data_IF_902731278296
#
_entry.id   IF_902731278296
#
_cell.length_a   1.000
_cell.length_b   1.000
_cell.length_c   1.000
_cell.angle_alpha   90.00
_cell.angle_beta   90.00
_cell.angle_gamma   90.00
#
_symmetry.space_group_name_H-M   'P 1'
#
loop_
_entity.id
_entity.type
_entity.pdbx_description
1 polymer ?
#
# COMPACT_ATOMS: atom_id res chain seq x y z
N UNK A 1 -64.50 -65.81 47.54
CA UNK A 1 -65.37 -64.21 48.24
C UNK A 1 -64.19 -63.69 49.07
N UNK A 2 -64.92 -62.59 49.60
CA UNK A 2 -64.47 -61.69 50.31
C UNK A 2 -62.88 -61.03 50.79
N UNK A 3 -62.61 -59.58 50.41
CA UNK A 3 -62.25 -58.34 51.90
C UNK A 3 -61.05 -58.35 50.76
N UNK A 4 -61.45 -57.06 51.04
CA UNK A 4 -60.53 -55.52 50.50
C UNK A 4 -59.66 -55.11 52.01
N UNK A 5 -58.37 -55.23 52.10
CA UNK A 5 -57.90 -54.26 53.20
C UNK A 5 -56.43 -53.43 52.47
N UNK A 6 -56.45 -52.02 53.13
CA UNK A 6 -55.51 -51.30 52.35
C UNK A 6 -54.17 -51.27 52.42
N UNK A 7 -53.12 -50.66 51.46
CA UNK A 7 -52.03 -49.97 51.65
C UNK A 7 -51.60 -49.04 50.90
N UNK A 8 -51.24 -48.05 51.87
CA UNK A 8 -51.19 -46.76 51.17
C UNK A 8 -49.40 -46.44 50.96
N UNK A 9 -49.20 -45.47 50.54
CA UNK A 9 -47.74 -44.74 50.02
C UNK A 9 -46.57 -44.80 50.29
N UNK A 10 -45.54 -44.73 49.85
CA UNK A 10 -45.03 -43.15 49.18
C UNK A 10 -44.43 -43.81 47.85
N UNK A 11 -44.32 -43.11 46.78
CA UNK A 11 -43.26 -43.25 45.61
C UNK A 11 -42.55 -41.57 45.90
N UNK A 12 -41.79 -41.22 45.67
CA UNK A 12 -40.65 -39.99 45.98
C UNK A 12 -41.10 -39.24 44.54
N UNK A 13 -41.99 -38.19 43.86
CA UNK A 13 -41.19 -37.62 43.16
C UNK A 13 -40.33 -36.73 43.30
N UNK A 14 -39.04 -37.10 42.11
CA UNK A 14 -37.94 -36.17 42.06
C UNK A 14 -38.40 -35.27 40.76
N UNK A 15 -38.54 -33.91 41.54
CA UNK A 15 -38.92 -32.58 40.78
C UNK A 15 -37.18 -31.81 40.07
N UNK A 16 -36.99 -32.37 39.66
CA UNK A 16 -35.59 -32.19 38.98
C UNK A 16 -36.12 -30.73 38.23
N UNK A 17 -35.44 -29.57 38.97
CA UNK A 17 -35.67 -28.21 38.83
C UNK A 17 -34.63 -28.05 37.72
N UNK A 18 -34.86 -27.76 36.10
CA UNK A 18 -33.94 -27.60 35.07
C UNK A 18 -33.47 -25.51 35.69
N UNK A 19 -32.33 -25.58 36.11
CA UNK A 19 -31.84 -24.56 36.27
C UNK A 19 -31.80 -23.48 34.80
N UNK A 20 -32.73 -22.64 34.19
CA UNK A 20 -32.63 -22.10 32.83
C UNK A 20 -31.76 -21.11 33.06
N UNK A 21 -30.32 -20.91 32.56
CA UNK A 21 -29.58 -20.08 32.16
C UNK A 21 -30.20 -19.42 31.40
N UNK A 22 -30.58 -17.76 31.86
CA UNK A 22 -31.02 -16.88 31.65
C UNK A 22 -29.91 -16.11 31.15
N UNK A 23 -29.11 -16.17 30.12
CA UNK A 23 -28.23 -15.26 29.18
C UNK A 23 -28.76 -14.17 28.59
N UNK A 24 -29.47 -13.23 29.69
CA UNK A 24 -29.64 -11.90 29.18
C UNK A 24 -28.45 -11.78 28.23
N UNK A 25 -28.71 -11.20 27.05
CA UNK A 25 -27.81 -10.80 26.21
C UNK A 25 -27.53 -9.36 26.78
N UNK A 26 -26.87 -8.62 27.22
CA UNK A 26 -26.79 -7.56 27.39
C UNK A 26 -27.00 -6.41 26.53
N UNK A 27 -28.46 -5.81 26.15
CA UNK A 27 -28.40 -4.58 25.60
C UNK A 27 -27.21 -4.04 25.83
N UNK A 28 -26.60 -3.30 24.22
CA UNK A 28 -25.84 -2.21 23.56
C UNK A 28 -26.41 -1.23 24.72
N UNK A 29 -25.65 -0.75 25.86
CA UNK A 29 -25.48 0.78 26.33
C UNK A 29 -25.30 1.36 25.20
N UNK A 30 -26.50 3.23 25.69
CA UNK A 30 -26.04 3.68 24.62
C UNK A 30 -24.73 4.51 25.24
N UNK A 31 -23.91 4.72 24.11
CA UNK A 31 -23.03 5.48 23.91
C UNK A 31 -22.66 6.71 23.35
N UNK A 32 -22.28 7.73 23.86
CA UNK A 32 -22.11 9.17 23.40
C UNK A 32 -21.44 9.23 22.23
N UNK A 33 -22.38 9.37 20.93
CA UNK A 33 -21.61 9.74 20.07
C UNK A 33 -21.22 11.04 19.28
N UNK A 34 -20.14 11.21 18.91
CA UNK A 34 -19.05 12.40 18.46
C UNK A 34 -20.40 13.29 17.32
N UNK A 35 -20.41 14.18 17.16
CA UNK A 35 -21.17 15.05 16.01
C UNK A 35 -20.95 14.80 14.64
N UNK A 36 -19.62 15.33 14.35
CA UNK A 36 -19.14 15.31 12.93
C UNK A 36 -18.80 13.78 12.14
N UNK A 37 -20.12 13.03 12.16
CA UNK A 37 -19.96 11.88 11.48
C UNK A 37 -19.99 12.13 9.76
N UNK A 38 -19.38 11.37 9.32
CA UNK A 38 -19.02 11.38 7.74
C UNK A 38 -19.28 9.79 7.16
N UNK A 39 -19.82 9.84 5.73
CA UNK A 39 -20.09 9.07 5.18
C UNK A 39 -19.04 7.40 4.23
N UNK A 40 -19.11 6.73 3.54
CA UNK A 40 -18.71 6.46 2.77
C UNK A 40 -18.26 6.67 1.76
N UNK A 41 -18.69 7.94 0.71
CA UNK A 41 -18.31 8.32 0.00
C UNK A 41 -17.09 9.70 0.61
N UNK A 42 -17.48 10.17 1.45
CA UNK A 42 -15.78 11.08 2.22
C UNK A 42 -14.79 10.24 2.64
N UNK A 43 -15.32 9.05 3.43
CA UNK A 43 -14.30 8.00 3.15
C UNK A 43 -13.51 7.86 2.17
N UNK A 44 -14.01 7.20 1.07
CA UNK A 44 -13.29 7.26 -0.29
C UNK A 44 -12.71 7.97 -0.78
N UNK A 45 -12.59 9.84 -0.07
CA UNK A 45 -12.09 9.99 -1.55
C UNK A 45 -10.72 10.97 -0.22
N UNK A 46 -10.85 10.41 0.49
CA UNK A 46 -9.71 10.58 1.40
C UNK A 46 -8.67 9.36 2.22
N UNK A 47 -9.40 8.49 2.30
CA UNK A 47 -8.42 7.18 2.00
C UNK A 47 -8.09 6.91 0.93
N UNK A 48 -6.84 7.49 0.13
CA UNK A 48 -6.82 7.24 -1.27
C UNK A 48 -5.24 6.35 -0.77
N UNK A 49 -4.83 5.82 -2.31
CA UNK A 49 -3.60 5.44 -2.62
C UNK A 49 -3.32 5.93 -3.95
N UNK A 50 -1.82 6.89 -4.01
CA UNK A 50 -1.40 7.25 -2.95
C UNK A 50 -1.68 7.95 -1.77
N UNK A 51 -1.12 7.50 -0.59
CA UNK A 51 -1.60 8.30 0.93
C UNK A 51 -1.39 9.94 0.64
N UNK A 52 -1.92 10.89 1.12
CA UNK A 52 -2.51 12.23 1.02
C UNK A 52 -1.51 12.05 2.18
N UNK A 53 -1.05 13.70 2.45
CA UNK A 53 -0.32 13.92 3.98
C UNK A 53 -1.03 15.28 4.44
N UNK A 54 -2.27 15.59 3.81
CA UNK A 54 -3.24 16.47 4.49
C UNK A 54 -4.37 15.89 5.25
N UNK A 55 -4.59 14.30 4.98
CA UNK A 55 -5.58 13.74 5.97
C UNK A 55 -4.97 12.49 6.52
N UNK A 56 -5.40 12.24 7.98
CA UNK A 56 -4.90 11.09 8.89
C UNK A 56 -5.77 10.32 9.40
N UNK A 57 -6.03 8.92 8.32
CA UNK A 57 -6.91 8.14 8.96
C UNK A 57 -6.54 6.86 9.90
N UNK A 58 -7.68 7.02 11.04
CA UNK A 58 -7.30 6.09 12.20
C UNK A 58 -7.74 5.11 12.36
N UNK A 59 -7.82 3.97 12.59
CA UNK A 59 -7.99 2.52 13.02
C UNK A 59 -7.89 2.56 14.60
N UNK A 60 -9.04 3.08 15.32
CA UNK A 60 -10.02 2.80 16.70
C UNK A 60 -9.52 1.57 17.18
N UNK A 61 -9.89 0.59 16.38
CA UNK A 61 -9.92 -1.07 16.81
C UNK A 61 -8.22 -1.37 17.30
N UNK A 62 -8.53 -2.60 18.37
CA UNK A 62 -7.30 -3.51 18.83
C UNK A 62 -6.45 -3.92 17.60
N UNK A 63 -4.89 -4.12 17.82
CA UNK A 63 -4.37 -4.78 17.08
C UNK A 63 -4.74 -6.08 15.87
N UNK A 64 -5.58 -6.89 16.64
CA UNK A 64 -5.72 -8.19 16.40
C UNK A 64 -6.86 -8.22 15.05
N UNK A 65 -7.54 -7.15 15.07
CA UNK A 65 -8.92 -6.55 13.86
C UNK A 65 -8.24 -5.76 13.06
N UNK A 66 -7.26 -4.87 13.42
CA UNK A 66 -6.64 -4.55 12.26
C UNK A 66 -5.71 -5.01 11.49
N UNK A 67 -4.99 -6.13 12.22
CA UNK A 67 -3.84 -7.24 11.65
C UNK A 67 -4.93 -8.00 10.49
N UNK A 68 -6.02 -8.18 10.62
CA UNK A 68 -6.90 -9.20 9.39
C UNK A 68 -7.31 -8.22 8.45
N UNK A 69 -7.82 -6.68 8.57
CA UNK A 69 -7.88 -6.20 7.69
C UNK A 69 -8.15 -4.58 8.15
N UNK A 70 -7.97 -3.61 7.64
CA UNK A 70 -8.37 -2.01 7.92
C UNK A 70 -8.31 -1.35 6.43
N UNK A 71 -8.66 -0.15 6.16
CA UNK A 71 -9.10 0.94 5.75
C UNK A 71 -7.39 1.33 5.25
N UNK A 72 -7.31 1.05 3.85
CA UNK A 72 -6.10 1.87 3.68
C UNK A 72 -5.88 3.60 3.61
N UNK A 73 -5.04 4.59 3.73
CA UNK A 73 -3.30 3.93 4.63
C UNK A 73 -3.66 4.12 6.01
N UNK A 74 -5.59 3.40 6.66
CA UNK A 74 -4.86 3.70 8.01
C UNK A 74 -3.96 3.57 9.04
N UNK A 75 -3.74 4.58 9.81
CA UNK A 75 -3.00 4.44 11.63
C UNK A 75 -3.98 3.21 11.94
N UNK A 76 -2.64 2.03 12.50
CA UNK A 76 -3.57 1.85 14.10
C UNK A 76 -3.36 2.35 15.41
N UNK A 77 -4.49 2.75 15.91
CA UNK A 77 -4.22 4.08 16.95
C UNK A 77 -5.56 3.09 17.49
N UNK A 78 -5.38 2.17 18.70
CA UNK A 78 -6.36 1.41 19.48
C UNK A 78 -6.87 2.74 20.52
N UNK A 79 -8.12 2.44 20.73
CA UNK A 79 -8.79 3.62 21.51
C UNK A 79 -7.92 3.62 23.06
N UNK A 80 -7.85 2.34 23.68
CA UNK A 80 -7.19 1.71 24.92
C UNK A 80 -5.90 2.43 25.13
N UNK A 81 -5.33 2.68 23.93
CA UNK A 81 -3.49 2.95 23.49
C UNK A 81 -3.03 4.29 23.38
N UNK A 82 -4.47 4.98 22.49
CA UNK A 82 -4.25 6.36 22.29
C UNK A 82 -3.44 7.37 22.86
N UNK A 83 -3.83 7.79 24.25
CA UNK A 83 -2.72 8.42 25.15
C UNK A 83 -1.44 7.71 25.29
N UNK A 84 -0.94 6.94 24.71
CA UNK A 84 0.67 6.54 24.57
C UNK A 84 0.93 6.56 23.09
N UNK A 85 0.31 6.58 22.13
CA UNK A 85 0.08 6.48 20.80
C UNK A 85 0.37 7.88 20.36
N UNK A 86 0.03 8.89 20.98
CA UNK A 86 -0.37 10.40 20.24
C UNK A 86 1.02 10.78 19.30
N UNK A 87 2.05 10.38 19.57
CA UNK A 87 3.07 10.88 18.52
C UNK A 87 2.90 10.42 17.25
N UNK A 88 1.89 9.33 16.94
CA UNK A 88 1.58 8.86 15.47
C UNK A 88 0.64 10.29 14.98
N UNK A 89 -0.17 11.05 15.76
CA UNK A 89 -0.82 11.85 14.90
C UNK A 89 0.17 13.02 14.49
N UNK A 90 -0.49 13.73 13.79
CA UNK A 90 0.13 14.86 12.69
C UNK A 90 0.33 16.22 13.78
N UNK A 91 1.65 16.32 14.04
CA UNK A 91 1.95 17.72 14.78
C UNK A 91 1.01 18.95 14.90
N UNK A 92 0.31 19.25 13.33
CA UNK A 92 -0.70 20.14 12.89
C UNK A 92 -1.73 20.31 13.33
N UNK A 93 -2.20 20.64 14.15
CA UNK A 93 -4.05 20.32 15.13
C UNK A 93 -4.98 20.88 13.89
N UNK A 94 -4.54 20.90 12.92
CA UNK A 94 -5.78 21.64 11.83
C UNK A 94 -5.65 20.25 10.75
N UNK A 95 -4.83 19.42 10.96
CA UNK A 95 -5.02 18.84 9.72
C UNK A 95 -6.30 17.84 10.07
N UNK A 96 -6.79 17.34 8.99
CA UNK A 96 -8.01 16.24 9.19
C UNK A 96 -7.59 15.01 9.78
N UNK A 97 -8.24 14.57 10.59
CA UNK A 97 -8.57 13.54 11.35
C UNK A 97 -9.63 12.69 11.51
N UNK A 98 -9.45 11.22 10.45
CA UNK A 98 -11.01 10.55 10.23
C UNK A 98 -10.83 9.40 11.07
N UNK A 99 -11.49 9.34 11.83
CA UNK A 99 -11.62 7.69 13.21
C UNK A 99 -12.85 7.12 12.40
N UNK A 100 -12.03 6.26 12.59
CA UNK A 100 -13.50 4.54 12.40
C UNK A 100 -12.98 3.33 13.44
N UNK A 101 -13.93 2.54 13.15
CA UNK A 101 -13.81 1.38 13.62
C UNK A 101 -15.16 0.28 13.34
N UNK A 102 -15.54 -0.36 14.55
CA UNK A 102 -15.97 -2.09 13.81
C UNK A 102 -17.20 -1.76 13.31
N UNK A 103 -17.98 -0.61 13.10
CA UNK A 103 -19.40 -0.18 12.64
C UNK A 103 -19.94 0.92 13.85
N UNK A 104 -20.97 0.74 13.52
CA UNK A 104 -22.50 2.09 14.23
C UNK A 104 -22.58 1.69 15.63
N UNK A 105 -21.87 0.55 16.57
CA UNK A 105 -22.55 0.28 17.66
C UNK A 105 -20.94 0.10 18.17
N UNK A 106 -20.01 0.31 17.65
CA UNK A 106 -18.64 0.66 18.05
C UNK A 106 -18.82 1.52 18.83
N UNK A 107 -18.03 1.87 19.70
CA UNK A 107 -17.98 3.12 20.29
C UNK A 107 -16.22 4.06 20.43
N UNK A 108 -15.64 3.05 19.68
CA UNK A 108 -13.92 3.20 20.07
C UNK A 108 -13.44 4.52 18.65
N UNK A 109 -13.96 4.64 17.79
CA UNK A 109 -13.99 6.04 17.15
C UNK A 109 -14.82 7.01 17.57
N UNK A 110 -15.36 7.13 18.21
CA UNK A 110 -15.86 8.49 18.78
C UNK A 110 -15.29 8.93 20.03
N UNK A 111 -14.77 7.51 21.13
CA UNK A 111 -13.77 8.34 22.10
C UNK A 111 -12.63 8.66 21.41
N UNK A 112 -11.97 7.94 20.41
CA UNK A 112 -10.63 8.76 19.87
C UNK A 112 -10.82 9.74 19.46
N UNK A 113 -11.96 9.78 18.95
CA UNK A 113 -12.24 11.31 18.16
C UNK A 113 -12.32 12.60 19.17
N UNK A 114 -12.97 12.28 20.36
CA UNK A 114 -13.35 12.90 22.08
C UNK A 114 -12.00 13.54 22.42
N UNK A 115 -10.92 12.19 22.31
CA UNK A 115 -9.29 12.61 23.13
C UNK A 115 -9.07 13.41 22.03
N UNK A 116 -9.27 13.32 20.38
CA UNK A 116 -8.07 13.97 19.95
C UNK A 116 -8.78 15.79 19.78
N UNK A 117 -9.88 15.90 19.76
CA UNK A 117 -10.68 17.15 20.21
C UNK A 117 -9.73 17.70 21.56
N UNK A 118 -9.88 16.88 22.80
CA UNK A 118 -9.59 17.33 23.51
C UNK A 118 -7.75 18.04 23.86
N UNK A 119 -7.28 16.90 22.65
CA UNK A 119 -5.75 17.56 22.66
C UNK A 119 -5.52 18.76 21.94
N UNK A 120 -6.72 19.57 21.29
CA UNK A 120 -6.92 20.72 20.49
C UNK A 120 -6.82 20.37 19.17
N UNK A 121 -6.93 19.18 18.32
CA UNK A 121 -7.63 18.61 16.79
C UNK A 121 -8.57 19.81 16.50
N UNK A 122 -8.53 20.27 15.52
CA UNK A 122 -9.50 21.33 15.17
C UNK A 122 -10.37 20.57 13.98
N UNK A 123 -10.37 19.77 13.02
CA UNK A 123 -10.14 18.92 11.99
C UNK A 123 -10.57 17.30 12.13
N UNK A 124 -11.52 17.23 12.66
CA UNK A 124 -12.12 15.64 13.40
C UNK A 124 -13.30 15.12 12.96
N UNK A 125 -13.09 14.29 12.17
CA UNK A 125 -14.38 13.47 11.52
C UNK A 125 -14.39 12.05 12.28
N UNK A 126 -15.27 11.74 12.66
CA UNK A 126 -15.54 9.91 12.41
C UNK A 126 -16.45 9.65 11.69
N UNK A 127 -15.93 7.94 10.95
CA UNK A 127 -16.45 7.31 10.03
C UNK A 127 -17.31 6.53 10.85
N UNK A 128 -18.31 6.53 11.26
CA UNK A 128 -19.15 5.75 12.01
C UNK A 128 -19.38 4.19 11.82
N UNK A 129 -19.47 4.28 10.60
CA UNK A 129 -20.48 2.80 9.60
C UNK A 129 -18.80 2.04 9.90
N UNK A 130 -18.04 2.44 9.55
CA UNK A 130 -17.04 1.57 10.15
C UNK A 130 -16.19 1.04 8.86
N UNK A 131 -15.10 -0.06 9.55
CA UNK A 131 -14.62 -1.10 8.85
C UNK A 131 -15.62 -2.28 7.87
N UNK A 132 -16.87 -2.68 7.96
CA UNK A 132 -17.77 -3.13 7.07
C UNK A 132 -18.20 -2.67 6.25
N UNK A 133 -18.59 -1.26 6.54
CA UNK A 133 -19.69 -0.45 5.75
C UNK A 133 -18.61 -0.50 4.49
N UNK A 134 -17.38 -0.02 4.91
CA UNK A 134 -16.55 0.06 3.87
C UNK A 134 -15.63 -1.16 2.77
N UNK A 135 -16.29 -2.49 2.81
CA UNK A 135 -16.43 -3.74 2.20
C UNK A 135 -17.62 -3.94 2.11
N UNK A 136 -18.41 -3.50 2.44
CA UNK A 136 -19.72 -3.78 1.74
C UNK A 136 -19.77 -2.71 0.67
N UNK A 137 -19.51 -1.79 0.95
CA UNK A 137 -19.54 -0.88 -0.70
C UNK A 137 -18.24 -0.93 -1.31
N UNK A 138 -18.00 -1.72 -1.22
CA UNK A 138 -16.66 -1.86 -2.45
C UNK A 138 -15.17 -1.37 -2.47
N UNK A 139 -15.26 -1.15 -1.00
CA UNK A 139 -13.64 -0.69 -0.69
C UNK A 139 -12.51 -2.55 -0.67
N UNK A 140 -11.22 -1.90 -0.72
CA UNK A 140 -10.53 -2.81 -0.90
C UNK A 140 -9.38 -3.03 1.01
N UNK A 141 -10.08 -4.02 1.23
CA UNK A 141 -9.53 -4.58 2.90
C UNK A 141 -7.80 -4.35 2.62
N UNK A 142 -7.06 -3.81 2.87
CA UNK A 142 -5.37 -4.14 3.64
C UNK A 142 -5.08 -4.84 4.89
N UNK A 143 -3.92 -5.53 5.18
CA UNK A 143 -3.90 -6.41 6.25
C UNK A 143 -2.51 -5.92 6.61
N UNK A 144 -1.80 -6.70 7.65
CA UNK A 144 -0.57 -6.16 8.14
C UNK A 144 0.38 -7.13 7.75
N UNK A 145 1.49 -6.62 7.98
CA UNK A 145 2.84 -7.68 7.56
C UNK A 145 2.83 -9.46 8.46
N UNK A 146 2.32 -8.86 9.83
CA UNK A 146 2.13 -10.25 10.87
C UNK A 146 1.06 -11.08 10.18
N UNK A 147 -0.07 -10.62 9.69
CA UNK A 147 -1.18 -11.38 8.97
C UNK A 147 -0.88 -11.95 7.91
N UNK A 148 -0.06 -11.30 6.64
CA UNK A 148 0.78 -11.77 5.81
C UNK A 148 1.25 -12.78 5.73
N UNK A 149 2.55 -12.79 6.86
CA UNK A 149 3.32 -14.15 7.38
C UNK A 149 2.63 -15.28 8.13
N UNK A 150 1.16 -14.84 8.85
CA UNK A 150 0.58 -15.63 9.41
C UNK A 150 -0.06 -16.50 8.30
N UNK A 151 -0.33 -15.93 6.70
CA UNK A 151 -1.07 -16.37 5.97
C UNK A 151 -0.30 -17.27 5.04
N UNK A 152 1.03 -17.00 4.67
CA UNK A 152 2.35 -17.60 4.16
C UNK A 152 2.13 -18.99 4.86
N UNK A 153 2.38 -18.90 6.49
CA UNK A 153 3.39 -19.63 7.55
C UNK A 153 1.95 -20.92 7.02
N UNK A 154 0.84 -20.83 6.79
CA UNK A 154 -0.47 -21.71 6.43
C UNK A 154 -0.53 -22.32 5.43
N UNK A 155 0.18 -21.50 4.32
CA UNK A 155 0.17 -21.99 2.66
C UNK A 155 -1.46 -21.92 2.44
N UNK A 156 -1.98 -20.63 2.86
CA UNK A 156 -3.25 -19.95 2.57
C UNK A 156 -3.67 -18.73 1.78
N UNK A 157 -2.70 -18.45 1.05
CA UNK A 157 -2.36 -17.16 0.36
C UNK A 157 -1.32 -17.39 -0.79
N UNK A 158 -2.32 -16.64 -1.60
CA UNK A 158 -1.33 -16.48 -2.73
C UNK A 158 -0.65 -14.62 -2.63
N UNK A 159 -0.03 -14.88 -2.08
CA UNK A 159 1.52 -13.10 -2.51
C UNK A 159 1.35 -12.86 -3.89
N UNK A 160 0.90 -11.39 -3.93
CA UNK A 160 1.52 -10.83 -5.43
C UNK A 160 2.25 -9.52 -5.45
N UNK A 161 3.11 -9.73 -5.93
CA UNK A 161 3.81 -8.24 -5.92
C UNK A 161 4.01 -7.73 -7.10
N UNK A 162 3.24 -6.17 -7.33
CA UNK A 162 2.35 -5.77 -8.20
C UNK A 162 3.78 -4.77 -8.59
N UNK A 163 5.29 -4.73 -7.91
CA UNK A 163 6.11 -3.63 -8.91
C UNK A 163 6.98 -4.55 -9.95
N UNK A 164 7.63 -3.89 -10.58
CA UNK A 164 8.25 -4.41 -11.97
C UNK A 164 9.30 -5.31 -11.84
N UNK A 165 9.50 -6.41 -12.18
CA UNK A 165 10.01 -7.37 -12.18
C UNK A 165 11.67 -7.11 -11.62
N UNK A 166 12.15 -6.10 -12.29
CA UNK A 166 13.80 -5.58 -11.52
C UNK A 166 13.95 -5.38 -10.00
N UNK A 167 12.38 -4.88 -9.75
CA UNK A 167 12.32 -4.21 -8.01
C UNK A 167 12.02 -5.89 -6.91
N UNK A 168 11.31 -7.09 -7.82
CA UNK A 168 10.99 -8.22 -7.03
C UNK A 168 12.48 -9.19 -6.79
N UNK A 169 13.05 -9.00 -8.16
CA UNK A 169 14.63 -9.40 -8.01
C UNK A 169 15.21 -9.33 -7.29
N UNK A 170 15.54 -8.02 -6.54
CA UNK A 170 16.06 -7.14 -5.23
C UNK A 170 15.65 -7.98 -4.21
N UNK A 171 14.61 -8.34 -4.40
CA UNK A 171 14.44 -8.59 -2.89
C UNK A 171 12.45 -8.65 -3.10
N UNK A 172 11.54 -9.44 -2.19
CA UNK A 172 10.55 -9.51 -2.70
C UNK A 172 9.49 -10.13 -0.83
N UNK A 173 8.74 -10.56 -0.79
CA UNK A 173 8.16 -11.07 0.30
C UNK A 173 8.43 -12.97 -0.05
N UNK A 174 8.68 -13.57 0.68
CA UNK A 174 8.50 -14.49 0.36
C UNK A 174 7.57 -15.59 -0.12
N UNK A 175 8.13 -16.16 -0.78
CA UNK A 175 6.57 -17.59 -1.90
C UNK A 175 6.01 -16.13 -2.75
N UNK A 176 5.76 -14.91 -2.87
CA UNK A 176 5.34 -14.09 -3.44
C UNK A 176 5.47 -14.67 -5.25
N UNK A 177 4.69 -14.18 -6.04
CA UNK A 177 4.75 -14.78 -7.20
C UNK A 177 4.68 -12.68 -8.00
N UNK A 178 5.41 -12.82 -8.95
CA UNK A 178 5.55 -11.34 -9.71
C UNK A 178 4.50 -11.05 -10.90
N UNK A 179 3.68 -10.13 -10.64
CA UNK A 179 2.52 -9.82 -11.36
C UNK A 179 2.64 -8.63 -11.59
N UNK A 180 3.56 -7.18 -12.44
CA UNK A 180 3.78 -6.42 -12.48
C UNK A 180 2.45 -5.84 -13.06
N UNK A 181 1.96 -4.79 -12.57
CA UNK A 181 0.38 -4.17 -12.65
C UNK A 181 -0.04 -3.87 -13.68
N UNK A 182 1.06 -3.14 -14.87
CA UNK A 182 1.41 -3.04 -16.22
C UNK A 182 1.23 -4.42 -17.19
N UNK A 183 1.90 -5.21 -16.78
CA UNK A 183 1.91 -6.67 -17.51
C UNK A 183 0.83 -7.26 -17.05
N UNK A 184 -0.36 -7.11 -16.26
CA UNK A 184 -1.23 -7.95 -15.14
C UNK A 184 -2.01 -8.85 -16.03
N UNK A 185 -2.58 -8.28 -17.09
CA UNK A 185 -3.65 -8.62 -18.21
C UNK A 185 -2.77 -9.72 -19.42
N UNK A 186 -1.59 -9.78 -19.18
CA UNK A 186 -0.43 -10.70 -20.11
C UNK A 186 -0.07 -12.26 -19.10
N UNK A 187 0.26 -11.70 -17.64
CA UNK A 187 0.21 -12.23 -16.59
C UNK A 187 -1.32 -13.13 -15.79
N UNK A 188 -1.77 -12.70 -16.06
CA UNK A 188 -3.25 -13.19 -15.23
C UNK A 188 -3.26 -14.74 -15.29
N UNK A 189 -2.81 -15.74 -15.70
CA UNK A 189 -2.71 -17.06 -15.92
C UNK A 189 -1.80 -17.35 -14.73
N UNK A 190 -0.93 -16.83 -14.20
CA UNK A 190 0.05 -17.34 -12.89
C UNK A 190 -1.14 -16.88 -11.70
N UNK A 191 -2.37 -16.33 -11.42
CA UNK A 191 -3.27 -15.89 -10.55
C UNK A 191 -3.49 -17.35 -10.19
N UNK A 192 -4.28 -18.32 -9.10
CA UNK A 192 -4.57 -19.38 -9.09
C UNK A 192 -6.27 -19.32 -10.01
N UNK A 193 -6.31 -20.73 -10.61
CA UNK A 193 -8.26 -20.47 -11.28
C UNK A 193 -9.10 -20.33 -10.00
N UNK A 194 -9.18 -20.46 -9.03
CA UNK A 194 -9.83 -20.70 -8.22
C UNK A 194 -10.42 -19.62 -7.30
N UNK A 195 -11.78 -19.02 -7.78
CA UNK A 195 -12.13 -17.38 -8.04
C UNK A 195 -12.28 -17.23 -6.24
N UNK A 196 -12.17 -18.34 -5.57
CA UNK A 196 -12.32 -18.03 -3.83
C UNK A 196 -10.60 -18.26 -3.05
N UNK A 197 -9.95 -18.17 -4.38
CA UNK A 197 -8.71 -17.94 -3.68
C UNK A 197 -8.23 -16.84 -2.80
N UNK A 198 -7.77 -16.80 -2.06
CA UNK A 198 -7.18 -15.78 -0.90
C UNK A 198 -5.99 -14.79 -1.83
N UNK A 199 -6.18 -13.75 -1.91
CA UNK A 199 -5.09 -13.00 -3.14
C UNK A 199 -4.61 -11.79 -2.00
N UNK A 200 -3.66 -11.50 -2.28
CA UNK A 200 -2.85 -10.09 -1.04
C UNK A 200 -2.13 -9.76 -2.66
N UNK A 201 -2.43 -8.41 -2.99
CA UNK A 201 -1.41 -7.72 -3.59
C UNK A 201 -0.30 -6.73 -2.63
N UNK A 202 0.69 -6.78 -3.08
CA UNK A 202 1.48 -5.39 -2.46
C UNK A 202 2.50 -4.60 -3.50
N UNK A 203 3.24 -3.63 -3.15
CA UNK A 203 3.99 -2.66 -3.78
C UNK A 203 4.79 -2.03 -3.04
N UNK A 204 5.52 -0.75 -3.09
CA UNK A 204 6.46 -0.20 -2.80
C UNK A 204 6.42 0.36 -1.18
N UNK A 205 4.90 0.84 -0.71
CA UNK A 205 4.10 0.89 0.62
C UNK A 205 3.14 1.93 0.20
N UNK A 206 2.65 2.75 0.96
CA UNK A 206 1.55 4.01 1.14
C UNK A 206 1.63 4.95 0.19
N UNK A 207 2.75 5.00 -0.74
CA UNK A 207 2.47 5.81 -1.82
C UNK A 207 2.49 5.22 -3.19
N UNK A 208 2.32 3.77 -2.96
CA UNK A 208 2.54 3.14 -4.22
C UNK A 208 0.87 2.70 -4.75
N UNK A 209 0.71 3.02 -5.91
CA UNK A 209 -0.81 2.79 -5.70
C UNK A 209 -1.30 1.02 -6.90
N UNK A 210 0.11 0.87 -7.05
CA UNK A 210 0.20 -0.65 -8.02
C UNK A 210 -0.18 -1.98 -7.46
N UNK A 211 -0.19 -1.92 -6.42
CA UNK A 211 -1.31 -2.90 -5.69
C UNK A 211 -2.68 -2.95 -5.60
N UNK A 212 -3.17 -1.91 -5.37
CA UNK A 212 -4.67 -1.21 -5.27
C UNK A 212 -5.17 -1.37 -7.01
N UNK A 213 -4.39 -0.74 -7.77
CA UNK A 213 -4.42 -1.04 -9.18
C UNK A 213 -4.49 -2.69 -9.09
N UNK A 214 -3.55 -3.52 -9.30
CA UNK A 214 -3.81 -4.85 -9.62
C UNK A 214 -4.82 -5.66 -8.89
N UNK A 215 -5.01 -5.45 -7.81
CA UNK A 215 -5.95 -5.53 -6.82
C UNK A 215 -7.64 -5.74 -7.41
N UNK A 216 -7.48 -4.40 -7.71
CA UNK A 216 -8.86 -3.92 -8.40
C UNK A 216 -9.28 -5.05 -9.84
N UNK A 217 -8.21 -4.99 -10.79
CA UNK A 217 -8.15 -5.88 -11.95
C UNK A 217 -8.40 -7.30 -11.45
N UNK A 218 -7.98 -7.96 -10.55
CA UNK A 218 -8.65 -9.06 -9.79
C UNK A 218 -10.19 -9.19 -9.15
N UNK A 219 -10.18 -8.65 -8.89
CA UNK A 219 -11.78 -8.35 -8.31
C UNK A 219 -12.91 -8.46 -9.41
N UNK A 220 -12.69 -7.37 -10.86
CA UNK A 220 -13.12 -7.52 -11.91
C UNK A 220 -13.24 -8.65 -12.29
N UNK A 221 -11.98 -9.63 -12.50
CA UNK A 221 -11.89 -11.01 -12.87
C UNK A 221 -13.27 -11.71 -12.10
N UNK A 222 -13.37 -11.29 -11.03
CA UNK A 222 -14.20 -11.94 -10.49
C UNK A 222 -13.77 -13.12 -9.17
N UNK A 223 -12.55 -12.80 -8.52
CA UNK A 223 -11.83 -13.00 -7.64
C UNK A 223 -12.70 -12.55 -5.99
N UNK A 224 -13.25 -13.41 -5.42
CA UNK A 224 -14.27 -12.88 -4.69
C UNK A 224 -13.41 -12.72 -3.20
N UNK A 225 -12.11 -12.58 -2.73
CA UNK A 225 -11.48 -12.66 -1.74
C UNK A 225 -9.93 -12.01 -2.24
N UNK A 226 -9.65 -10.36 -2.47
CA UNK A 226 -8.96 -10.49 -2.18
C UNK A 226 -8.46 -9.09 -1.53
N UNK A 227 -7.65 -8.85 -1.06
CA UNK A 227 -7.07 -8.04 -0.33
C UNK A 227 -5.39 -7.38 -0.69
N UNK A 228 -4.88 -6.02 -0.24
CA UNK A 228 -3.54 -5.72 -0.48
C UNK A 228 -2.70 -5.71 1.15
N UNK A 229 -1.59 -5.90 1.02
CA UNK A 229 -0.78 -5.21 1.88
C UNK A 229 -0.50 -4.01 1.53
N UNK A 230 -1.01 -2.83 1.89
CA UNK A 230 -0.33 -1.61 1.37
C UNK A 230 0.44 -0.85 1.78
N UNK A 231 1.18 -1.70 3.00
CA UNK A 231 2.62 -1.30 3.66
C UNK A 231 3.62 -1.57 3.06
N UNK A 232 3.13 -2.91 2.47
CA UNK A 232 4.12 -2.99 0.98
C UNK A 232 5.79 -3.19 1.29
N UNK A 233 6.59 -4.10 0.21
CA UNK A 233 7.82 -4.55 0.83
C UNK A 233 8.59 -3.71 1.70
N UNK A 234 8.74 -2.64 1.58
CA UNK A 234 9.63 -1.52 2.83
C UNK A 234 9.42 -2.16 4.35
N UNK A 235 7.69 -2.26 4.86
CA UNK A 235 7.18 -2.52 5.78
C UNK A 235 7.56 -4.29 6.04
N UNK A 236 7.59 -4.53 5.18
CA UNK A 236 8.22 -6.41 5.17
C UNK A 236 9.85 -6.57 5.69
N UNK A 237 10.79 -6.14 4.86
CA UNK A 237 11.85 -5.62 5.38
C UNK A 237 11.91 -5.16 6.55
N UNK A 238 11.50 -4.37 6.84
CA UNK A 238 11.73 -4.00 8.56
C UNK A 238 11.24 -4.87 9.43
N UNK A 239 9.99 -5.54 9.11
CA UNK A 239 9.28 -6.39 9.88
C UNK A 239 10.12 -7.96 10.35
N UNK A 240 10.89 -8.17 8.60
CA UNK A 240 11.68 -9.53 9.27
C UNK A 240 12.86 -9.97 8.25
N UNK A 241 13.29 -8.56 8.19
CA UNK A 241 14.35 -8.48 7.20
C UNK A 241 14.21 -8.66 5.34
N UNK A 242 15.42 -8.53 4.85
CA UNK A 242 15.81 -9.69 3.69
C UNK A 242 15.79 -10.52 3.23
N UNK A 243 15.11 -11.45 2.26
CA UNK A 243 15.81 -12.52 2.17
C UNK A 243 17.23 -12.89 2.10
N UNK A 244 17.87 -14.02 2.58
CA UNK A 244 19.11 -14.24 2.07
C UNK A 244 19.28 -14.42 0.92
N UNK A 245 19.90 -13.44 0.04
CA UNK A 245 19.86 -13.55 -1.52
C UNK A 245 19.70 -12.44 -2.15
N UNK A 246 20.24 -11.42 -1.43
CA UNK A 246 20.72 -10.05 -2.25
C UNK A 246 22.16 -9.15 -1.36
N UNK A 247 23.42 -10.07 -1.78
CA UNK A 247 24.57 -9.60 -2.30
C UNK A 247 24.83 -8.07 -1.73
N UNK A 248 25.37 -7.45 -0.67
CA UNK A 248 25.93 -6.45 -0.42
C UNK A 248 26.70 -6.10 -1.47
N UNK A 249 27.07 -4.69 -1.99
CA UNK A 249 28.43 -4.22 -2.18
C UNK A 249 28.12 -2.50 -1.87
N UNK A 250 28.91 -2.45 -1.33
CA UNK A 250 29.15 -0.62 -0.93
C UNK A 250 30.24 -0.26 -2.04
N UNK A 251 29.34 0.40 -2.65
CA UNK A 251 30.18 1.46 -3.58
C UNK A 251 30.60 3.02 -2.77
N UNK A 252 32.24 2.64 -2.78
CA UNK A 252 32.82 3.89 -2.58
C UNK A 252 33.01 4.68 -3.16
N UNK A 253 32.77 6.34 -2.82
CA UNK A 253 33.62 7.45 -3.62
C UNK A 253 34.59 7.75 -4.07
N UNK A 254 34.93 8.23 -5.23
CA UNK A 254 36.33 8.85 -5.24
C UNK A 254 36.00 9.57 -6.56
N UNK A 255 36.85 10.51 -6.62
CA UNK A 255 36.96 12.38 -7.61
C UNK A 255 37.47 12.06 -9.37
N UNK A 256 36.65 12.57 -10.46
CA UNK A 256 37.25 12.73 -11.55
C UNK A 256 38.09 12.82 -11.70
N UNK A 257 38.89 12.89 -13.40
CA UNK A 257 39.79 13.58 -14.15
C UNK A 257 38.71 13.16 -15.55
N UNK A 258 38.69 13.88 -16.21
CA UNK A 258 38.72 14.12 -17.50
C UNK A 258 37.56 13.48 -18.44
N UNK A 259 37.01 12.39 -18.62
CA UNK A 259 36.17 11.57 -18.93
C UNK A 259 34.47 11.65 -18.72
N UNK A 260 33.81 11.88 -19.84
CA UNK A 260 32.19 11.90 -19.52
C UNK A 260 31.61 10.51 -19.34
N UNK A 261 31.37 10.28 -18.44
CA UNK A 261 31.19 8.72 -17.60
C UNK A 261 30.04 8.55 -16.83
N UNK A 262 28.77 8.46 -17.08
CA UNK A 262 27.66 7.83 -16.54
C UNK A 262 27.77 7.11 -14.89
N UNK A 263 28.08 7.71 -14.18
CA UNK A 263 28.26 6.77 -13.16
C UNK A 263 26.51 6.37 -12.51
N UNK A 264 26.49 4.79 -12.25
CA UNK A 264 25.52 4.26 -11.93
C UNK A 264 25.37 3.92 -10.53
N UNK A 265 24.54 3.82 -9.43
CA UNK A 265 23.89 3.26 -8.23
C UNK A 265 24.16 1.78 -7.85
N UNK A 266 23.31 1.90 -6.89
CA UNK A 266 23.40 0.15 -6.47
C UNK A 266 22.88 -0.66 -7.65
N UNK A 267 21.87 -0.56 -8.23
CA UNK A 267 20.60 -0.46 -9.25
C UNK A 267 21.47 -0.91 -10.56
N UNK A 268 21.61 -1.93 -11.13
CA UNK A 268 22.31 -2.07 -12.58
C UNK A 268 21.78 -0.43 -13.52
N UNK A 269 22.14 0.12 -14.42
CA UNK A 269 21.94 0.60 -15.49
C UNK A 269 20.87 2.15 -14.70
N UNK A 270 21.05 2.09 -12.71
CA UNK A 270 20.39 3.61 -12.95
C UNK A 270 21.35 4.38 -12.28
N UNK A 271 21.35 5.71 -13.25
CA UNK A 271 21.81 7.02 -12.77
C UNK A 271 22.46 7.64 -11.06
N UNK A 272 23.35 7.80 -11.04
CA UNK A 272 23.05 8.29 -9.45
C UNK A 272 22.86 9.67 -9.68
N UNK A 273 22.30 10.12 -8.56
CA UNK A 273 21.70 11.91 -8.19
C UNK A 273 23.51 12.88 -8.23
N UNK A 274 24.42 12.45 -8.24
CA UNK A 274 25.55 12.96 -8.69
C UNK A 274 25.98 13.17 -10.48
N UNK A 275 26.10 11.77 -10.69
CA UNK A 275 26.07 12.09 -11.87
C UNK A 275 24.75 12.65 -13.00
N UNK A 276 23.50 12.25 -12.50
CA UNK A 276 22.84 12.84 -13.49
C UNK A 276 22.43 14.87 -12.91
N UNK A 277 22.88 15.23 -11.86
CA UNK A 277 22.90 16.21 -11.68
C UNK A 277 24.11 16.80 -12.54
N UNK A 278 25.38 16.26 -13.04
CA UNK A 278 26.73 16.71 -13.32
C UNK A 278 25.75 16.81 -14.80
N UNK A 279 25.77 16.00 -15.27
CA UNK A 279 24.86 15.25 -16.73
C UNK A 279 24.21 17.18 -17.02
N UNK A 280 22.92 16.69 -16.34
CA UNK A 280 21.79 18.26 -16.58
C UNK A 280 22.59 19.39 -16.70
N UNK A 281 23.75 19.61 -15.61
CA UNK A 281 24.46 21.03 -16.01
C UNK A 281 25.58 21.06 -16.99
N UNK A 282 26.28 19.91 -17.33
CA UNK A 282 27.32 20.44 -17.89
C UNK A 282 27.36 19.57 -19.03
N UNK A 283 26.55 18.68 -18.92
CA UNK A 283 26.66 17.74 -20.34
C UNK A 283 25.61 17.08 -21.25
N UNK A 284 24.49 18.18 -21.30
CA UNK A 284 22.81 17.86 -21.75
C UNK A 284 23.38 17.44 -23.13
N UNK A 285 23.88 17.93 -23.66
CA UNK A 285 23.87 17.33 -25.16
C UNK A 285 24.81 16.43 -25.35
N UNK A 286 25.57 15.30 -24.43
CA UNK A 286 26.28 13.95 -24.56
C UNK A 286 25.18 13.15 -24.44
N UNK A 287 23.60 13.25 -24.22
CA UNK A 287 23.17 12.14 -23.93
C UNK A 287 21.69 12.58 -24.54
N UNK A 288 20.36 11.54 -24.47
CA UNK A 288 19.32 11.70 -24.76
C UNK A 288 18.58 11.88 -23.34
N UNK A 289 17.90 12.88 -22.74
CA UNK A 289 16.69 12.49 -21.71
C UNK A 289 15.76 12.27 -22.59
N UNK A 290 15.00 11.22 -21.81
CA UNK A 290 13.55 11.16 -22.35
C UNK A 290 12.65 11.27 -20.95
N UNK A 291 12.09 12.14 -21.18
CA UNK A 291 10.87 12.11 -20.18
C UNK A 291 9.47 11.46 -20.44
N UNK A 292 9.53 9.98 -19.30
CA UNK A 292 8.01 8.93 -19.97
C UNK A 292 6.76 9.63 -19.09
N UNK A 293 6.63 11.04 -18.75
CA UNK A 293 5.52 11.29 -17.59
C UNK A 293 4.73 11.30 -18.70
N UNK A 294 3.29 11.41 -18.26
CA UNK A 294 2.26 12.08 -19.22
C UNK A 294 3.06 13.52 -19.20
N UNK A 295 1.78 14.27 -20.90
CA UNK A 295 1.97 15.05 -21.22
C UNK A 295 1.53 16.94 -20.25
N UNK A 296 0.94 16.52 -18.88
CA UNK A 296 0.60 17.58 -18.35
C UNK A 296 1.86 17.85 -17.34
N UNK A 297 2.06 16.08 -16.41
CA UNK A 297 3.64 16.67 -16.01
C UNK A 297 4.77 16.74 -16.93
N UNK A 298 5.05 16.98 -17.72
CA UNK A 298 5.78 17.32 -18.62
C UNK A 298 5.90 18.62 -18.83
N UNK A 299 4.47 19.35 -19.06
CA UNK A 299 4.37 20.93 -19.40
C UNK A 299 4.53 21.79 -17.74
N UNK A 300 4.33 20.69 -16.87
CA UNK A 300 4.55 21.57 -15.54
C UNK A 300 5.74 21.91 -15.09
N UNK A 301 6.80 20.63 -15.32
CA UNK A 301 8.14 20.94 -15.60
C UNK A 301 9.05 19.74 -16.23
N UNK A 302 10.16 20.03 -16.61
CA UNK A 302 10.74 18.95 -16.89
C UNK A 302 12.22 19.14 -17.01
N UNK A 303 13.62 18.11 -17.63
CA UNK A 303 14.85 19.36 -17.60
C UNK A 303 14.96 19.43 -18.62
N UNK A 304 16.13 20.82 -18.28
CA UNK A 304 16.62 21.06 -19.97
C UNK A 304 17.00 19.82 -21.28
N UNK A 305 16.64 20.15 -22.11
CA UNK A 305 16.84 18.94 -22.86
C UNK A 305 16.00 17.89 -23.56
N UNK A 306 14.96 17.81 -22.33
CA UNK A 306 14.47 16.29 -22.30
C UNK A 306 13.26 16.31 -23.51
N UNK A 307 13.45 15.39 -24.05
CA UNK A 307 12.55 14.96 -25.30
C UNK A 307 11.23 14.16 -24.55
N UNK A 308 9.93 14.42 -24.78
CA UNK A 308 8.99 14.07 -24.42
C UNK A 308 8.28 12.60 -24.78
N UNK A 309 8.27 11.57 -24.32
CA UNK A 309 8.13 10.45 -25.16
C UNK A 309 7.54 9.41 -23.92
N UNK A 310 6.11 8.95 -23.68
CA UNK A 310 5.92 8.34 -22.31
C UNK A 310 5.87 7.01 -22.93
N UNK A 311 5.90 6.52 -21.91
CA UNK A 311 6.29 5.23 -21.86
C UNK A 311 5.95 4.09 -22.82
N UNK A 312 4.57 4.05 -22.96
CA UNK A 312 3.68 3.38 -24.11
C UNK A 312 4.16 3.60 -25.22
N UNK A 313 4.74 4.72 -25.66
CA UNK A 313 5.43 5.44 -26.99
C UNK A 313 6.84 4.87 -27.23
N UNK A 314 7.77 4.76 -25.86
CA UNK A 314 8.67 4.15 -26.33
C UNK A 314 8.66 2.70 -26.08
N UNK A 315 7.68 2.14 -25.93
CA UNK A 315 7.60 0.44 -26.10
C UNK A 315 6.71 0.50 -27.08
N UNK A 316 6.08 1.39 -28.28
CA UNK A 316 5.28 1.59 -29.63
C UNK A 316 6.88 1.66 -30.52
N UNK A 317 7.85 2.79 -29.96
CA UNK A 317 8.58 2.95 -31.02
C UNK A 317 10.24 2.70 -30.74
N UNK A 318 10.08 1.89 -29.98
CA UNK A 318 11.84 1.31 -29.33
C UNK A 318 12.48 0.75 -30.39
N UNK A 319 12.13 0.10 -31.69
CA UNK A 319 12.87 -0.02 -32.88
C UNK A 319 13.69 1.40 -33.57
N UNK A 320 12.87 2.66 -33.46
CA UNK A 320 13.35 4.18 -33.86
C UNK A 320 14.10 4.56 -32.88
N UNK A 321 14.53 4.56 -31.18
CA UNK A 321 15.56 4.87 -30.59
C UNK A 321 16.87 5.41 -31.23
N UNK A 322 17.22 6.41 -30.85
CA UNK A 322 18.48 6.42 -31.08
C UNK A 322 19.92 5.80 -30.65
N UNK A 323 20.80 5.83 -31.40
CA UNK A 323 21.80 4.87 -31.12
C UNK A 323 23.07 5.26 -31.22
N UNK A 324 23.04 6.48 -31.32
CA UNK A 324 24.13 7.53 -30.73
C UNK A 324 24.68 8.26 -29.79
N UNK A 325 23.62 8.32 -28.91
CA UNK A 325 24.31 8.39 -27.56
C UNK A 325 23.46 7.94 -26.15
N UNK A 326 24.08 7.71 -25.45
CA UNK A 326 23.41 7.18 -24.44
C UNK A 326 21.52 8.07 -24.02
N UNK A 327 20.83 6.86 -23.70
CA UNK A 327 20.10 7.34 -23.80
C UNK A 327 19.30 7.23 -22.03
N UNK A 328 18.57 8.28 -21.24
CA UNK A 328 18.49 8.14 -19.86
C UNK A 328 17.01 8.37 -19.82
N UNK A 329 15.98 7.77 -18.80
CA UNK A 329 14.92 7.59 -18.82
C UNK A 329 14.81 8.25 -17.57
N UNK A 330 13.74 9.26 -17.72
CA UNK A 330 13.19 9.85 -16.35
C UNK A 330 11.72 9.87 -15.90
N UNK A 331 11.74 10.09 -14.90
CA UNK A 331 9.73 10.20 -14.41
C UNK A 331 9.64 10.86 -13.01
N UNK A 332 8.68 11.17 -12.57
CA UNK A 332 7.90 11.58 -11.39
C UNK A 332 8.74 10.73 -9.91
N UNK A 333 9.28 9.39 -9.99
CA UNK A 333 9.34 8.48 -8.85
C UNK A 333 9.85 7.49 -8.96
N UNK A 334 10.68 7.23 -10.39
CA UNK A 334 11.54 5.81 -10.95
C UNK A 334 10.67 5.28 -11.36
N UNK A 335 9.68 4.75 -11.18
CA UNK A 335 8.89 3.90 -11.21
C UNK A 335 8.82 3.26 -13.03
N UNK A 336 7.79 4.48 -13.19
CA UNK A 336 8.04 4.96 -15.15
C UNK A 336 9.32 4.80 -15.79
N UNK A 337 9.86 5.60 -15.45
CA UNK A 337 11.48 5.71 -16.09
C UNK A 337 12.32 4.23 -16.06
N UNK A 338 12.40 3.50 -14.97
CA UNK A 338 12.71 2.11 -14.67
C UNK A 338 12.17 1.07 -15.71
N UNK A 339 10.57 1.17 -15.91
CA UNK A 339 10.26 0.48 -16.83
C UNK A 339 10.25 1.01 -18.33
N UNK A 340 10.71 2.38 -18.49
CA UNK A 340 10.93 2.50 -19.96
C UNK A 340 12.37 1.65 -20.35
N UNK A 341 13.63 2.17 -19.19
CA UNK A 341 14.37 1.36 -18.92
C UNK A 341 14.12 -0.65 -19.47
N UNK A 342 13.61 -0.81 -18.36
CA UNK A 342 13.55 -2.61 -18.88
C UNK A 342 12.63 -2.39 -20.15
N UNK A 343 11.68 -2.15 -20.77
CA UNK A 343 11.27 -2.54 -22.37
C UNK A 343 12.54 -1.80 -23.02
N UNK A 344 13.39 -1.53 -23.13
CA UNK A 344 13.99 -0.90 -24.12
C UNK A 344 15.15 -1.69 -23.90
N UNK A 345 15.62 -2.30 -22.58
CA UNK A 345 16.59 -3.76 -22.27
C UNK A 345 16.46 -4.64 -23.24
N UNK A 346 15.09 -5.07 -22.93
CA UNK A 346 14.73 -6.52 -23.17
C UNK A 346 14.60 -6.35 -24.64
N UNK A 347 14.00 -5.12 -25.82
CA UNK A 347 14.34 -5.32 -27.11
C UNK A 347 15.33 -4.85 -27.39
N UNK A 348 16.21 -4.26 -27.16
CA UNK A 348 17.32 -3.73 -27.85
C UNK A 348 18.50 -3.44 -27.08
N UNK A 349 19.07 -4.53 -26.89
CA UNK A 349 20.24 -4.77 -26.14
C UNK A 349 21.65 -4.10 -26.28
N UNK A 350 21.86 -3.67 -27.61
CA UNK A 350 22.73 -2.84 -28.44
C UNK A 350 22.67 -1.42 -27.60
N UNK A 351 21.56 -0.39 -27.48
CA UNK A 351 21.44 0.53 -26.81
C UNK A 351 22.31 0.68 -25.38
N UNK A 352 22.55 1.80 -25.13
CA UNK A 352 23.05 2.29 -24.05
C UNK A 352 22.39 2.83 -23.14
N UNK A 353 21.24 2.30 -22.66
CA UNK A 353 20.04 3.16 -21.14
C UNK A 353 20.58 2.78 -20.06
N UNK A 354 19.89 4.00 -19.71
CA UNK A 354 19.66 4.25 -18.47
C UNK A 354 18.84 4.79 -17.66
N UNK A 355 18.42 4.96 -16.46
CA UNK A 355 17.16 5.84 -15.61
C UNK A 355 17.68 6.24 -14.43
N UNK A 356 17.01 6.94 -14.37
CA UNK A 356 16.73 7.67 -12.77
C UNK A 356 15.69 7.26 -11.54
N UNK A 357 16.43 6.79 -11.34
CA UNK A 357 15.49 6.37 -9.58
C UNK A 357 15.30 7.15 -8.25
N UNK A 358 14.40 8.20 -8.84
CA UNK A 358 14.36 9.18 -7.63
C UNK A 358 12.88 9.27 -7.84
N UNK A 359 12.42 10.18 -7.00
CA UNK A 359 11.56 11.04 -6.55
C UNK A 359 12.05 12.49 -7.14
N UNK A 360 11.26 13.00 -8.19
CA UNK A 360 11.49 14.44 -8.84
C UNK A 360 10.41 14.85 -8.74
N UNK A 361 11.16 16.07 -8.27
CA UNK A 361 9.80 17.83 -7.62
C UNK A 361 10.46 18.89 -8.64
N UNK A 362 9.91 19.57 -9.21
CA UNK A 362 10.26 20.87 -10.29
C UNK A 362 9.66 21.73 -9.22
N UNK A 363 10.33 22.69 -9.23
CA UNK A 363 9.87 23.93 -9.09
C UNK A 363 9.48 24.78 -10.17
N UNK A 364 8.66 26.20 -9.81
CA UNK A 364 8.24 26.70 -11.19
C UNK A 364 8.63 27.93 -11.54
N UNK A 365 10.63 27.88 -10.88
CA UNK A 365 11.18 28.57 -11.59
C UNK A 365 12.87 28.01 -12.10
N UNK A 366 11.89 26.56 -12.39
CA UNK A 366 13.01 25.75 -13.18
C UNK A 366 14.04 24.67 -12.58
N UNK A 367 13.92 24.79 -11.20
CA UNK A 367 14.74 24.26 -10.47
C UNK A 367 14.41 22.66 -10.10
N UNK A 368 14.57 21.95 -9.89
CA UNK A 368 14.38 20.14 -9.30
C UNK A 368 15.19 19.75 -8.04
N UNK A 369 14.62 18.87 -6.85
CA UNK A 369 14.99 18.26 -6.33
C UNK A 369 14.45 16.72 -6.75
N UNK A 370 16.01 16.18 -6.26
CA UNK A 370 15.74 14.69 -6.33
C UNK A 370 15.93 14.19 -5.03
N UNK A 371 15.16 13.11 -4.77
CA UNK A 371 14.72 12.03 -3.31
C UNK A 371 14.70 10.97 -3.97
N UNK A 372 14.56 10.02 -2.61
CA UNK A 372 14.74 8.99 -2.63
C UNK A 372 13.52 8.52 -3.80
N UNK A 373 14.18 7.18 -4.52
CA UNK A 373 12.38 6.92 -5.22
C UNK A 373 11.18 6.17 -4.15
N UNK A 374 10.08 5.85 -5.00
CA UNK A 374 9.02 5.24 -3.70
C UNK A 374 8.44 3.97 -3.91
#
# INVERSE_FOLDING_TARGET
>A
MKNINRLFILLAFGLLTTLGSNTVLAADEPFEKYEHIVDYAFMKDHATVPMRDDVVVVDSRPDRKYDSGYISPALNIPDRQFDTMTALLPEDKSTLLIFYCGGVKCPLSHKSAFKAEKMGYTNVKVYAAGYPDWIMNGGIGSISAKHVKKLIDKGAVTVVDSRPARKFAQGHVPGAINIPDRQFDEMITQLPPAKGAELVFYCGGYKCPLSSKSAMKAMELGYGNVKTYQAGYPDWVKAYGKMDGASKAAGTAMASSGKFVIETGDEPDTITFESFNNIVKNHADSVYIIDVRDLVEFKTGSFPTAIHMTVDQVEEKVAELPTDKPIIFVCSTGARSGEAYDIVKLAREDLKTYFLDAAVTHAKDGTYKLGPAV
#
